data_IF_333132356406
#
_entry.id   IF_333132356406
#
_cell.length_a   1.000
_cell.length_b   1.000
_cell.length_c   1.000
_cell.angle_alpha   90.00
_cell.angle_beta   90.00
_cell.angle_gamma   90.00
#
_symmetry.space_group_name_H-M   'P 1'
#
loop_
_entity.id
_entity.type
_entity.pdbx_description
1 polymer ?
#
# COMPACT_ATOMS: atom_id res chain seq x y z
N UNK A 1 24.51 -2.50 10.69
CA UNK A 1 24.10 -3.08 9.37
C UNK A 1 22.60 -2.99 9.07
N UNK A 2 22.00 -2.32 8.83
CA UNK A 2 20.55 -2.14 8.46
C UNK A 2 19.99 -3.95 8.39
N UNK A 3 19.05 -4.36 8.83
CA UNK A 3 18.59 -5.45 8.98
C UNK A 3 17.43 -5.70 9.72
N UNK A 4 16.27 -6.49 9.18
CA UNK A 4 15.36 -6.88 10.19
C UNK A 4 15.31 -7.38 11.04
N UNK A 5 14.60 -7.11 12.19
CA UNK A 5 14.78 -7.86 13.38
C UNK A 5 14.36 -9.62 13.61
N UNK A 6 15.34 -9.89 14.24
CA UNK A 6 15.28 -11.69 14.62
C UNK A 6 13.55 -12.43 14.78
N UNK A 7 13.05 -11.52 15.40
CA UNK A 7 11.69 -11.60 16.32
C UNK A 7 10.74 -10.43 16.01
N UNK A 8 9.51 -10.74 16.07
CA UNK A 8 8.90 -9.67 15.95
C UNK A 8 7.24 -10.04 16.73
N UNK A 9 6.44 -9.17 16.97
CA UNK A 9 5.07 -9.47 18.02
C UNK A 9 4.13 -9.20 16.83
N UNK A 10 4.14 -8.83 15.25
CA UNK A 10 3.33 -8.29 14.20
C UNK A 10 4.14 -8.02 13.14
N UNK A 11 3.44 -8.21 12.39
CA UNK A 11 4.40 -7.45 10.87
C UNK A 11 2.54 -7.27 9.82
N UNK A 12 2.83 -5.74 9.63
CA UNK A 12 1.74 -4.95 9.27
C UNK A 12 2.25 -4.40 7.73
N UNK A 13 1.42 -4.89 6.63
CA UNK A 13 1.57 -4.92 4.94
C UNK A 13 1.30 -3.53 4.71
N UNK A 14 1.78 -2.53 3.79
CA UNK A 14 0.86 -1.85 2.83
C UNK A 14 0.41 -2.83 1.77
N UNK A 15 -0.45 -2.08 0.96
CA UNK A 15 -1.14 -2.37 0.17
C UNK A 15 -0.61 -2.31 -1.31
N UNK A 16 -1.31 -1.16 -1.91
CA UNK A 16 -1.10 -0.87 -2.96
C UNK A 16 0.20 -0.32 -3.18
N UNK A 17 0.82 -0.84 -4.73
CA UNK A 17 1.92 -1.17 -4.97
C UNK A 17 3.23 -2.13 -4.50
N UNK A 18 3.32 -2.51 -3.53
CA UNK A 18 3.53 -3.68 -2.32
C UNK A 18 2.91 -5.20 -2.51
N UNK A 19 1.61 -5.29 -1.87
CA UNK A 19 1.81 -6.74 -2.07
C UNK A 19 0.47 -6.71 -3.22
N UNK A 20 -0.20 -6.25 -3.77
CA UNK A 20 -1.09 -5.63 -5.18
C UNK A 20 -0.64 -4.56 -5.92
N UNK A 21 -0.06 -5.41 -7.22
CA UNK A 21 -0.11 -4.15 -8.25
C UNK A 21 -1.19 -3.21 -8.81
N UNK A 22 -1.24 -2.37 -7.96
CA UNK A 22 -3.27 -1.45 -8.53
C UNK A 22 -2.07 -0.57 -9.37
N UNK A 23 -1.25 0.15 -9.34
CA UNK A 23 -0.53 1.48 -10.33
C UNK A 23 -1.33 1.19 -11.53
N UNK A 24 -0.94 -0.44 -12.06
CA UNK A 24 -1.20 -0.75 -13.82
C UNK A 24 -3.09 0.26 -13.74
N UNK A 25 -3.76 -0.33 -12.83
CA UNK A 25 -5.30 -0.27 -12.55
C UNK A 25 -5.36 1.35 -12.79
N UNK A 26 -4.62 2.09 -11.58
CA UNK A 26 -5.15 3.41 -11.82
C UNK A 26 -4.43 4.16 -13.02
N UNK A 27 -3.29 3.50 -13.22
CA UNK A 27 -2.85 4.04 -15.00
C UNK A 27 -4.12 4.08 -16.13
N UNK A 28 -4.91 2.99 -15.89
CA UNK A 28 -5.66 2.30 -16.99
C UNK A 28 -6.72 3.40 -17.09
N UNK A 29 -7.37 3.57 -15.13
CA UNK A 29 -8.67 4.35 -14.96
C UNK A 29 -8.22 5.93 -15.47
N UNK A 30 -6.72 6.70 -15.29
CA UNK A 30 -6.22 8.08 -15.74
C UNK A 30 -6.33 8.43 -17.38
N UNK A 31 -6.15 6.97 -17.68
CA UNK A 31 -5.87 7.23 -19.26
C UNK A 31 -7.56 7.34 -20.03
N UNK A 32 -7.79 6.44 -19.37
CA UNK A 32 -9.63 6.34 -19.78
C UNK A 32 -10.23 7.59 -19.82
N UNK A 33 -10.34 7.93 -18.42
CA UNK A 33 -10.68 9.79 -18.06
C UNK A 33 -9.89 10.97 -19.37
N UNK A 34 -8.63 10.47 -19.39
CA UNK A 34 -7.91 11.90 -20.37
C UNK A 34 -8.58 11.55 -21.64
N UNK A 35 -8.60 10.32 -22.25
CA UNK A 35 -9.32 10.02 -23.13
C UNK A 35 -10.80 9.97 -23.68
N UNK A 36 -11.31 10.74 -22.64
CA UNK A 36 -13.14 11.22 -22.51
C UNK A 36 -12.92 12.17 -22.27
N UNK A 37 -11.74 13.15 -22.38
CA UNK A 37 -12.17 14.63 -22.06
C UNK A 37 -10.88 14.99 -23.73
N UNK A 38 -10.91 14.13 -24.12
CA UNK A 38 -9.84 14.56 -25.69
C UNK A 38 -8.58 14.68 -25.31
N UNK A 39 -7.73 14.13 -24.06
CA UNK A 39 -6.50 13.83 -24.21
C UNK A 39 -5.93 12.95 -23.99
N UNK A 40 -4.34 12.99 -24.45
CA UNK A 40 -3.57 11.86 -24.54
C UNK A 40 -2.86 11.44 -22.73
N UNK A 41 -2.67 10.64 -22.51
CA UNK A 41 -2.32 10.36 -21.01
C UNK A 41 -0.94 9.46 -21.34
N UNK A 42 0.56 10.96 -21.20
CA UNK A 42 1.66 10.10 -21.48
C UNK A 42 2.13 10.53 -19.85
N UNK A 43 3.54 10.37 -19.68
CA UNK A 43 4.52 10.94 -18.97
C UNK A 43 4.10 12.09 -18.23
N UNK A 44 4.07 12.98 -19.11
CA UNK A 44 3.73 14.60 -18.86
C UNK A 44 2.75 14.69 -17.59
N UNK A 45 1.49 13.74 -18.02
CA UNK A 45 0.25 13.79 -17.54
C UNK A 45 0.40 13.14 -16.23
N UNK A 46 1.24 11.81 -16.44
CA UNK A 46 0.67 10.59 -14.91
C UNK A 46 1.81 11.86 -14.06
N UNK A 47 2.92 12.43 -14.45
CA UNK A 47 3.42 13.14 -13.28
C UNK A 47 2.57 14.48 -12.76
N UNK A 48 1.23 14.55 -13.45
CA UNK A 48 0.49 15.31 -12.52
C UNK A 48 -0.03 15.08 -11.38
N UNK A 49 -0.32 13.32 -11.92
CA UNK A 49 -1.13 12.83 -10.70
C UNK A 49 -0.45 11.63 -9.79
N UNK A 50 1.04 11.07 -10.21
CA UNK A 50 1.43 10.32 -9.20
C UNK A 50 1.88 10.67 -8.09
N UNK A 51 1.54 10.00 -7.27
CA UNK A 51 1.87 9.99 -5.49
C UNK A 51 0.75 11.12 -5.06
N UNK A 52 -0.21 11.45 -5.85
CA UNK A 52 -0.75 11.80 -4.91
C UNK A 52 -2.18 11.84 -4.89
N UNK A 53 -2.70 12.17 -3.48
CA UNK A 53 -4.48 12.19 -3.09
C UNK A 53 -5.29 12.18 -4.54
N UNK A 54 -6.19 11.26 -4.02
CA UNK A 54 -7.30 11.32 -5.56
C UNK A 54 -7.96 12.59 -5.64
N UNK A 55 -8.28 13.63 -4.78
CA UNK A 55 -8.90 15.05 -4.44
C UNK A 55 -7.96 15.67 -4.99
N UNK A 56 -6.65 15.56 -4.90
CA UNK A 56 -5.43 16.53 -5.39
C UNK A 56 -5.16 15.74 -7.14
N UNK A 57 -4.79 14.86 -7.53
CA UNK A 57 -5.38 14.14 -9.15
C UNK A 57 -6.52 14.74 -9.50
N UNK A 58 -7.74 14.57 -8.83
CA UNK A 58 -9.15 14.81 -9.61
C UNK A 58 -9.27 16.18 -10.04
N UNK A 59 -8.30 17.07 -8.95
CA UNK A 59 -8.68 18.84 -9.48
C UNK A 59 -7.75 19.14 -10.37
N UNK A 60 -6.20 18.11 -10.47
CA UNK A 60 -5.58 18.47 -11.44
C UNK A 60 -5.56 18.20 -12.81
N UNK A 61 -6.68 17.04 -12.93
CA UNK A 61 -7.33 16.73 -13.90
C UNK A 61 -8.23 17.67 -14.29
N UNK A 62 -8.97 18.06 -13.59
CA UNK A 62 -10.28 19.25 -13.85
C UNK A 62 -9.94 20.38 -14.70
N UNK A 63 -8.49 20.40 -13.80
CA UNK A 63 -7.57 21.96 -14.71
C UNK A 63 -7.21 21.82 -15.65
N UNK A 64 -6.56 20.69 -16.23
CA UNK A 64 -5.90 20.17 -17.53
C UNK A 64 -7.49 20.01 -18.61
N UNK A 65 -8.14 19.58 -18.29
CA UNK A 65 -9.69 19.56 -18.83
C UNK A 65 -10.45 20.87 -19.30
N UNK A 66 -9.84 21.89 -18.71
CA UNK A 66 -10.47 23.64 -18.42
C UNK A 66 -11.81 22.95 -17.97
N UNK A 67 -12.18 22.09 -16.86
CA UNK A 67 -12.91 22.08 -16.19
C UNK A 67 -12.79 22.77 -14.30
N UNK A 68 -11.86 23.71 -14.21
CA UNK A 68 -12.25 24.18 -12.73
C UNK A 68 -13.41 23.87 -12.04
N UNK A 69 -13.38 22.98 -10.92
CA UNK A 69 -14.48 22.64 -9.97
C UNK A 69 -15.18 21.50 -9.67
N UNK A 70 -15.16 20.87 -11.20
CA UNK A 70 -15.14 19.45 -11.70
C UNK A 70 -14.41 18.73 -10.61
N UNK A 71 -13.32 18.46 -9.59
CA UNK A 71 -12.74 18.01 -9.29
C UNK A 71 -13.34 16.44 -8.32
N UNK A 72 -14.25 17.04 -7.21
CA UNK A 72 -15.37 15.89 -6.94
C UNK A 72 -15.99 14.86 -7.88
N UNK A 73 -16.78 15.60 -9.20
CA UNK A 73 -16.87 14.68 -10.05
C UNK A 73 -16.11 13.49 -10.59
N UNK A 74 -15.15 13.99 -10.98
CA UNK A 74 -13.63 13.39 -11.69
C UNK A 74 -13.30 12.40 -10.35
N UNK A 75 -13.26 12.80 -9.34
CA UNK A 75 -12.71 11.87 -8.05
C UNK A 75 -13.78 10.50 -7.98
N UNK A 76 -14.82 10.68 -8.37
CA UNK A 76 -15.91 9.93 -8.02
C UNK A 76 -15.78 9.00 -9.44
N UNK A 77 -15.54 9.37 -10.48
CA UNK A 77 -15.32 8.64 -12.12
C UNK A 77 -14.25 8.28 -11.43
N UNK A 78 -12.81 8.66 -11.16
CA UNK A 78 -11.83 8.00 -11.14
C UNK A 78 -11.91 6.60 -10.52
N UNK A 79 -12.51 7.17 -8.72
CA UNK A 79 -12.56 5.29 -7.60
C UNK A 79 -12.92 4.49 -8.56
N UNK A 80 -14.44 4.83 -9.12
CA UNK A 80 -15.31 3.98 -9.70
C UNK A 80 -14.98 3.08 -11.02
N UNK A 81 -13.69 3.99 -11.92
CA UNK A 81 -13.10 3.08 -12.73
C UNK A 81 -11.79 2.23 -12.28
N UNK A 82 -10.89 2.28 -11.29
CA UNK A 82 -9.91 2.07 -10.68
C UNK A 82 -10.70 1.01 -10.05
N UNK A 83 -11.56 1.02 -9.23
CA UNK A 83 -12.67 -0.23 -8.70
C UNK A 83 -12.74 -1.55 -9.90
N UNK A 84 -13.21 -1.24 -10.86
CA UNK A 84 -13.53 -1.93 -12.15
C UNK A 84 -12.26 -2.27 -12.68
N UNK A 85 -10.80 -2.11 -12.87
CA UNK A 85 -10.12 -2.44 -13.16
C UNK A 85 -9.14 -3.30 -11.79
N UNK A 86 -9.58 -3.14 -10.55
CA UNK A 86 -8.82 -3.84 -9.96
C UNK A 86 -9.81 -5.42 -10.05
N UNK A 87 -11.00 -5.10 -9.80
CA UNK A 87 -12.22 -5.75 -9.62
C UNK A 87 -11.80 -7.15 -11.28
N UNK A 88 -11.44 -6.59 -12.30
CA UNK A 88 -11.37 -7.10 -13.38
C UNK A 88 -10.04 -7.71 -13.03
N UNK A 89 -8.53 -8.32 -12.42
CA UNK A 89 -8.20 -8.70 -12.31
C UNK A 89 -6.99 -8.28 -11.65
N UNK A 90 -6.59 -7.15 -10.53
CA UNK A 90 -5.67 -7.19 -9.88
C UNK A 90 -4.43 -8.27 -9.47
N UNK A 91 -3.42 -8.45 -10.24
CA UNK A 91 -2.65 -9.77 -9.06
C UNK A 91 -1.68 -9.32 -8.08
N UNK A 92 -1.82 -10.06 -7.09
CA UNK A 92 -0.31 -10.01 -5.92
C UNK A 92 1.10 -9.80 -7.16
N UNK A 93 1.09 -9.31 -6.39
CA UNK A 93 2.88 -8.89 -6.85
C UNK A 93 3.98 -10.01 -6.49
N UNK A 94 5.23 -10.49 -7.37
CA UNK A 94 5.66 -11.52 -7.31
C UNK A 94 6.22 -11.77 -5.57
N UNK A 95 5.99 -12.90 -5.42
CA UNK A 95 6.47 -13.35 -3.44
C UNK A 95 5.70 -12.94 -2.63
N UNK A 96 4.36 -12.11 -2.99
CA UNK A 96 3.51 -11.36 -2.02
C UNK A 96 2.52 -12.54 -1.21
N UNK A 97 2.18 -13.37 -1.84
CA UNK A 97 1.53 -14.88 -1.59
C UNK A 97 2.72 -15.23 -0.28
N UNK A 98 3.07 -16.08 -1.25
CA UNK A 98 4.18 -16.34 -0.38
C UNK A 98 4.92 -15.95 1.10
N UNK A 99 4.77 -14.69 0.81
CA UNK A 99 5.45 -14.13 1.92
C UNK A 99 4.02 -14.16 2.91
N UNK A 100 3.09 -13.60 2.96
CA UNK A 100 2.18 -13.30 3.45
C UNK A 100 1.41 -14.65 4.01
N UNK A 101 1.92 -15.67 3.62
CA UNK A 101 1.47 -16.24 4.35
C UNK A 101 2.91 -17.48 5.05
N UNK A 102 4.12 -17.20 5.18
CA UNK A 102 4.90 -17.42 5.72
C UNK A 102 4.87 -16.13 6.86
N UNK A 103 4.69 -14.96 6.97
CA UNK A 103 4.36 -14.21 8.24
C UNK A 103 3.06 -14.65 8.63
N UNK A 104 2.19 -14.86 8.13
CA UNK A 104 0.59 -15.15 9.21
C UNK A 104 1.25 -16.55 9.73
N UNK A 105 1.82 -17.55 9.19
CA UNK A 105 2.14 -18.40 10.14
C UNK A 105 3.24 -18.56 11.44
N UNK A 106 3.78 -16.99 11.25
CA UNK A 106 4.65 -17.12 12.23
C UNK A 106 4.20 -16.24 13.41
N UNK A 107 3.98 -14.97 13.20
CA UNK A 107 2.84 -13.68 14.01
C UNK A 107 1.69 -13.43 13.54
N UNK A 108 0.45 -12.70 14.34
CA UNK A 108 -0.61 -11.93 13.44
C UNK A 108 -0.01 -10.79 12.41
N UNK A 109 -0.73 -10.81 11.40
CA UNK A 109 -0.67 -9.45 10.71
C UNK A 109 -1.81 -9.10 10.58
N UNK A 110 -1.21 -7.82 9.81
CA UNK A 110 -2.35 -6.87 9.15
C UNK A 110 -1.69 -6.34 7.80
N UNK A 111 -2.97 -5.09 7.36
CA UNK A 111 -3.00 -4.53 6.42
C UNK A 111 -3.39 -3.03 6.76
N UNK A 112 -2.32 -1.95 6.44
CA UNK A 112 -2.45 -0.92 6.39
C UNK A 112 -2.45 -0.12 5.32
N UNK A 113 -3.58 0.53 4.84
CA UNK A 113 -3.58 1.20 3.28
C UNK A 113 -3.99 2.53 3.26
N UNK A 114 -3.40 3.28 2.38
CA UNK A 114 -4.01 4.86 2.00
C UNK A 114 -5.37 4.70 1.09
N UNK A 115 -5.63 3.51 0.75
CA UNK A 115 -6.73 3.38 -0.30
C UNK A 115 -8.26 3.63 0.61
N UNK A 116 -8.80 3.91 -0.01
CA UNK A 116 -10.34 4.03 0.63
C UNK A 116 -11.03 2.49 1.04
N UNK A 117 -11.62 2.05 2.04
CA UNK A 117 -12.14 0.39 2.40
C UNK A 117 -12.60 -0.19 1.26
N UNK A 118 -13.46 0.42 0.02
CA UNK A 118 -14.14 -0.44 -0.96
C UNK A 118 -13.18 -0.61 -2.40
N UNK A 119 -11.59 -0.09 -1.97
CA UNK A 119 -10.77 -0.03 -3.35
C UNK A 119 -9.62 -1.23 -2.73
N UNK A 120 -9.30 -0.88 -1.24
CA UNK A 120 -8.38 -2.15 -0.30
C UNK A 120 -8.98 -3.71 -0.30
N UNK A 121 -10.49 -3.70 -0.01
CA UNK A 121 -11.15 -5.00 -0.05
C UNK A 121 -11.36 -5.44 -1.30
N UNK A 122 -11.41 -4.76 -2.56
CA UNK A 122 -11.43 -5.13 -3.99
C UNK A 122 -9.86 -5.82 -4.43
N UNK A 123 -9.18 -4.56 -4.21
CA UNK A 123 -7.47 -5.24 -4.28
C UNK A 123 -7.24 -6.69 -3.73
N UNK A 124 -7.28 -6.63 -2.33
CA UNK A 124 -6.85 -7.81 -1.15
C UNK A 124 -7.56 -9.06 -2.51
N UNK A 125 -9.15 -8.83 -2.39
CA UNK A 125 -10.06 -9.97 -2.98
C UNK A 125 -9.63 -10.57 -4.59
N UNK A 126 -9.48 -9.74 -5.09
CA UNK A 126 -8.95 -9.40 -6.62
C UNK A 126 -7.58 -10.51 -6.47
N UNK A 127 -6.80 -10.27 -5.42
CA UNK A 127 -5.07 -10.84 -5.81
C UNK A 127 -5.15 -12.18 -4.79
N UNK A 128 -6.71 -12.82 -4.58
CA UNK A 128 -6.52 -13.71 -4.01
C UNK A 128 -5.86 -13.51 -2.39
N UNK A 129 -5.18 -12.36 -1.38
CA UNK A 129 -5.11 -12.62 -0.35
C UNK A 129 -5.95 -12.04 0.81
N UNK A 130 -6.98 -11.77 0.26
CA UNK A 130 -8.12 -11.56 1.31
C UNK A 130 -8.40 -12.28 2.76
N UNK A 131 -8.38 -13.60 2.41
CA UNK A 131 -8.49 -14.67 3.88
C UNK A 131 -7.16 -14.63 4.37
N UNK A 132 -5.92 -13.93 4.47
CA UNK A 132 -5.04 -14.15 5.23
C UNK A 132 -5.15 -13.11 6.49
N UNK A 133 -5.80 -12.26 6.24
CA UNK A 133 -6.00 -11.09 6.79
C UNK A 133 -7.15 -10.85 7.78
N UNK A 134 -7.16 -10.97 8.59
CA UNK A 134 -8.14 -10.57 9.91
C UNK A 134 -8.42 -9.28 10.27
N UNK A 135 -7.39 -8.83 10.08
CA UNK A 135 -7.39 -7.05 10.21
C UNK A 135 -6.60 -6.09 9.12
N UNK A 136 -7.18 -5.07 8.67
CA UNK A 136 -7.20 -4.48 7.47
C UNK A 136 -7.64 -3.05 7.45
N UNK A 137 -6.89 -1.92 7.50
CA UNK A 137 -7.31 -1.05 7.72
C UNK A 137 -7.39 -0.01 6.52
N UNK A 138 -8.44 1.38 6.59
CA UNK A 138 -7.81 1.98 4.99
C UNK A 138 -8.16 3.49 5.31
N UNK A 139 -7.84 4.52 4.70
CA UNK A 139 -7.33 5.68 5.03
C UNK A 139 -8.98 6.47 5.45
N UNK A 140 -9.68 6.10 5.00
CA UNK A 140 -11.40 6.68 5.42
C UNK A 140 -12.21 6.25 6.65
N UNK A 141 -10.99 5.18 7.20
CA UNK A 141 -11.38 4.90 8.77
C UNK A 141 -10.67 6.07 9.82
N UNK A 142 -9.65 6.82 9.54
CA UNK A 142 -9.16 7.10 10.55
C UNK A 142 -8.82 8.65 9.98
N UNK A 143 -8.71 9.54 11.17
CA UNK A 143 -8.47 10.69 10.95
C UNK A 143 -7.40 11.40 10.70
N UNK A 144 -6.63 10.63 10.15
CA UNK A 144 -4.75 11.35 9.87
C UNK A 144 -4.36 10.08 8.59
N UNK A 145 -4.84 10.10 7.59
CA UNK A 145 -4.20 8.54 7.08
C UNK A 145 -2.39 9.12 6.76
N UNK A 146 -1.82 7.99 6.36
CA UNK A 146 -0.34 8.47 6.02
C UNK A 146 0.11 9.39 4.93
N UNK A 147 1.08 10.19 5.66
CA UNK A 147 2.26 10.02 6.75
C UNK A 147 1.83 10.23 7.97
N UNK A 148 0.92 10.38 8.28
CA UNK A 148 0.18 10.50 9.89
C UNK A 148 0.53 8.49 10.44
N UNK A 149 0.84 8.78 11.63
CA UNK A 149 0.83 6.79 11.93
C UNK A 149 -0.22 6.41 12.50
N UNK A 150 -1.42 6.81 12.28
CA UNK A 150 -2.71 6.52 12.94
C UNK A 150 -3.33 5.33 11.83
N UNK A 151 -2.82 4.49 11.10
CA UNK A 151 -3.15 3.47 10.20
C UNK A 151 -2.35 2.36 11.22
N UNK A 152 -1.18 2.31 11.58
CA UNK A 152 0.18 1.32 11.62
C UNK A 152 -0.36 1.64 13.34
N UNK A 153 -0.71 2.35 14.09
CA UNK A 153 -0.71 2.36 15.43
C UNK A 153 -2.12 1.69 15.78
N UNK A 154 -3.40 1.90 14.82
CA UNK A 154 -4.38 1.17 14.68
C UNK A 154 -4.11 -0.52 14.67
N UNK A 155 -3.18 -0.68 13.33
CA UNK A 155 -2.98 -2.03 13.33
C UNK A 155 -2.17 -3.18 14.47
N UNK A 156 -0.85 -1.97 15.11
CA UNK A 156 -0.68 -2.85 16.08
C UNK A 156 -1.51 -2.92 17.20
N UNK A 157 -2.41 -1.90 17.63
CA UNK A 157 -3.76 -2.02 18.46
C UNK A 157 -4.33 -3.35 18.58
N UNK A 158 -4.96 -3.46 17.22
CA UNK A 158 -5.92 -5.00 16.61
C UNK A 158 -5.24 -6.08 16.99
N UNK A 159 -3.69 -5.61 16.97
CA UNK A 159 -3.07 -7.22 16.79
C UNK A 159 -2.35 -7.37 18.31
N UNK A 160 -2.49 -6.34 19.04
CA UNK A 160 -2.09 -6.32 20.77
C UNK A 160 -0.92 -6.75 20.77
N UNK A 161 -0.18 -6.06 20.06
CA UNK A 161 1.29 -5.78 19.27
C UNK A 161 2.15 -3.92 19.77
N UNK A 162 3.06 -4.14 20.30
CA UNK A 162 3.86 -2.90 20.46
C UNK A 162 4.29 -2.66 19.41
N UNK A 163 3.99 -1.07 18.51
CA UNK A 163 4.93 -0.69 17.27
C UNK A 163 6.38 -0.67 17.58
N UNK A 164 7.20 -1.02 18.71
CA UNK A 164 8.52 -0.66 18.47
C UNK A 164 8.93 -2.34 18.34
N UNK A 165 8.42 -3.01 18.39
CA UNK A 165 9.04 -4.70 18.30
C UNK A 165 7.67 -5.24 16.98
N UNK A 166 6.89 -4.37 16.22
CA UNK A 166 6.38 -4.90 15.29
C UNK A 166 6.99 -4.58 13.33
N UNK A 167 6.98 -4.64 12.71
CA UNK A 167 7.51 -4.91 11.34
C UNK A 167 6.49 -4.13 10.03
N UNK A 168 6.56 -2.82 9.85
CA UNK A 168 5.96 -2.66 8.21
C UNK A 168 6.78 -2.95 7.34
N UNK A 169 6.17 -3.16 6.22
CA UNK A 169 6.24 -3.57 4.61
C UNK A 169 5.68 -2.59 3.93
N UNK A 170 6.34 -1.72 3.62
CA UNK A 170 6.15 -0.62 2.42
C UNK A 170 7.03 -0.22 1.54
N UNK A 171 6.36 0.37 0.05
CA UNK A 171 6.96 0.74 -1.02
C UNK A 171 7.56 1.98 -1.09
N UNK A 172 6.61 2.84 -0.56
CA UNK A 172 6.42 4.41 -0.68
C UNK A 172 7.18 5.53 0.88
N UNK A 173 7.48 6.63 0.62
CA UNK A 173 7.89 7.50 1.00
C UNK A 173 6.87 8.09 2.50
N UNK A 174 5.69 8.05 1.54
CA UNK A 174 4.42 8.75 2.71
C UNK A 174 4.22 7.43 3.71
N UNK A 175 4.25 6.18 3.25
CA UNK A 175 3.97 5.05 4.18
C UNK A 175 5.27 4.80 4.92
N UNK A 176 6.19 4.63 4.42
CA UNK A 176 7.04 4.64 5.27
C UNK A 176 7.82 5.29 6.55
N UNK A 177 7.07 7.17 5.88
CA UNK A 177 7.09 8.03 7.20
C UNK A 177 6.04 8.14 8.44
N UNK A 178 4.92 7.41 8.18
CA UNK A 178 4.52 6.72 8.71
C UNK A 178 4.36 5.55 10.02
N UNK A 179 5.10 4.58 9.17
CA UNK A 179 5.35 3.32 10.04
C UNK A 179 6.44 3.79 10.74
N UNK A 180 7.46 4.66 10.36
CA UNK A 180 8.54 5.30 11.20
C UNK A 180 8.08 6.27 12.87
N UNK A 181 7.14 7.21 12.28
CA UNK A 181 6.04 7.90 13.00
C UNK A 181 5.22 6.87 14.05
N UNK A 182 4.78 6.05 13.37
CA UNK A 182 4.39 4.61 14.88
C UNK A 182 5.74 4.18 15.58
N UNK A 183 6.81 4.04 14.96
CA UNK A 183 7.70 3.36 15.67
C UNK A 183 7.54 1.75 15.29
N UNK A 184 7.32 1.27 14.21
CA UNK A 184 7.75 0.30 13.04
C UNK A 184 9.42 0.19 13.10
N UNK A 185 9.45 -1.07 12.74
CA UNK A 185 10.90 -1.31 11.89
C UNK A 185 10.61 -1.43 10.93
N UNK A 186 10.98 -0.78 9.89
CA UNK A 186 10.50 -0.86 8.01
C UNK A 186 11.67 -1.24 6.70
N UNK A 187 10.51 -2.46 6.60
CA UNK A 187 10.97 -3.07 5.22
C UNK A 187 10.62 -2.15 4.28
N UNK A 188 11.61 -2.07 3.61
CA UNK A 188 11.29 -1.48 1.86
C UNK A 188 11.42 -2.43 0.72
N UNK A 189 10.48 -2.59 0.12
CA UNK A 189 10.08 -2.54 -1.28
C UNK A 189 9.83 -1.39 -2.54
N UNK A 190 10.86 -0.41 -2.74
CA UNK A 190 10.09 0.44 -3.59
C UNK A 190 9.45 -0.05 -4.62
N UNK A 191 8.37 0.90 -5.15
CA UNK A 191 7.59 0.76 -6.50
C UNK A 191 7.99 1.40 -7.19
N UNK A 192 8.64 2.51 -6.88
CA UNK A 192 9.66 3.53 -8.24
C UNK A 192 11.28 3.21 -7.56
N UNK A 193 11.70 3.04 -8.91
CA UNK A 193 13.76 2.83 -8.50
C UNK A 193 13.90 3.47 -8.51
N UNK A 194 15.36 4.05 -7.81
CA UNK A 194 15.82 4.91 -7.70
C UNK A 194 15.63 5.64 -6.37
N UNK A 195 14.37 5.63 -6.06
CA UNK A 195 14.16 6.97 -4.31
C UNK A 195 15.51 6.17 -3.39
N UNK A 196 15.87 7.29 -2.96
CA UNK A 196 15.68 7.00 -1.44
C UNK A 196 15.32 6.90 -0.61
N UNK A 197 14.91 5.78 0.03
CA UNK A 197 13.58 5.87 0.90
C UNK A 197 14.39 5.59 2.25
N UNK A 198 13.84 5.57 3.53
CA UNK A 198 14.17 5.27 4.76
C UNK A 198 13.89 3.84 5.16
N UNK A 199 15.19 3.04 5.26
CA UNK A 199 14.88 1.61 5.50
C UNK A 199 15.61 1.22 7.19
N UNK A 200 15.18 0.15 7.62
CA UNK A 200 15.50 -1.20 8.26
C UNK A 200 16.26 -2.04 7.14
N UNK A 201 15.13 -2.44 6.42
CA UNK A 201 16.06 -3.91 5.02
C UNK A 201 15.57 -2.89 4.33
N UNK A 202 16.12 -2.81 3.00
CA UNK A 202 15.62 -2.55 1.66
C UNK A 202 15.77 -4.06 0.42
N UNK A 203 14.86 -4.48 -0.05
CA UNK A 203 14.36 -5.58 -1.37
C UNK A 203 14.48 -4.82 -2.68
N UNK A 204 14.63 -5.35 -3.07
CA UNK A 204 13.73 -5.24 -4.93
C UNK A 204 12.57 -5.88 -5.15
N UNK A 205 12.44 -7.06 -4.53
CA UNK A 205 10.64 -7.78 -4.75
C UNK A 205 10.71 -8.30 -3.47
N UNK A 206 9.70 -8.97 -3.36
CA UNK A 206 9.21 -9.79 -2.28
C UNK A 206 9.06 -11.12 -2.41
N UNK A 207 10.05 -11.69 -3.36
CA UNK A 207 10.15 -12.90 -3.70
C UNK A 207 11.81 -12.77 -3.29
N UNK A 208 12.64 -11.95 -2.88
CA UNK A 208 13.76 -11.95 -2.37
C UNK A 208 13.80 -13.00 -0.98
N UNK A 209 15.03 -13.71 -1.60
CA UNK A 209 15.16 -15.44 -0.95
C UNK A 209 15.46 -14.79 0.48
N UNK A 210 16.39 -13.95 1.22
CA UNK A 210 16.43 -13.60 2.62
C UNK A 210 15.02 -13.17 3.35
N UNK A 211 14.24 -12.70 2.38
CA UNK A 211 13.45 -12.26 3.34
C UNK A 211 12.24 -13.78 3.26
N UNK A 212 11.81 -14.45 2.24
CA UNK A 212 11.64 -15.86 2.98
C UNK A 212 12.18 -16.39 3.71
N UNK A 213 13.84 -16.25 4.01
CA UNK A 213 14.38 -17.12 5.19
C UNK A 213 13.96 -16.41 6.38
N UNK A 214 13.92 -14.97 6.50
CA UNK A 214 13.59 -13.96 7.69
C UNK A 214 12.06 -14.53 8.03
N UNK A 215 10.89 -14.33 7.23
CA UNK A 215 9.77 -14.48 7.62
C UNK A 215 9.25 -16.34 7.85
N UNK A 216 10.32 -16.93 7.77
CA UNK A 216 10.16 -18.65 8.31
C UNK A 216 11.11 -18.90 9.55
N UNK A 217 11.73 -17.98 10.02
CA UNK A 217 13.23 -18.10 10.90
C UNK A 217 12.22 -16.73 12.18
N UNK A 218 10.98 -16.08 11.51
CA UNK A 218 10.43 -15.44 12.70
C UNK A 218 9.87 -16.19 13.99
N UNK A 219 10.76 -15.42 14.68
CA UNK A 219 10.13 -16.05 16.33
C UNK A 219 9.21 -15.13 16.81
N UNK A 220 7.86 -15.23 16.88
CA UNK A 220 6.99 -14.64 17.76
C UNK A 220 7.39 -14.82 19.20
N UNK A 221 7.92 -13.23 19.36
CA UNK A 221 7.80 -12.99 21.08
C UNK A 221 6.72 -12.81 22.35
N UNK A 222 5.91 -13.59 22.05
CA UNK A 222 4.69 -13.28 22.89
C UNK A 222 5.04 -14.99 23.20
N UNK A 223 5.87 -15.93 22.68
CA UNK A 223 5.44 -16.69 23.14
C UNK A 223 6.83 -17.53 23.78
N UNK A 224 7.80 -16.40 24.74
CA UNK A 224 8.57 -16.57 25.70
C UNK A 224 8.26 -15.64 27.12
#
# INVERSE_FOLDING_TARGET
MRSLPTSAEAVVFDCDGLLVNTEVCWTIAETAIFAAHGHSFGPEQKALVIGRTVEASAAAMADCFGRPGAGAELAAELLERVRKELAAGAAALPGAAELVRACRAAVPIAVASNSPRELLDTALESAGLAAHFTHTFAADEVASPKPAPDLYLMACEALGAAPQRSVAFEDSATGIAAARAAGLHVAVVPSLPGADLDHDWLGTGLDDRQLHCWARELADVASR
#
